data_IF_903866768914
#
_entry.id   IF_903866768914
#
_cell.length_a   1.000
_cell.length_b   1.000
_cell.length_c   1.000
_cell.angle_alpha   90.00
_cell.angle_beta   90.00
_cell.angle_gamma   90.00
#
_symmetry.space_group_name_H-M   'P 1'
#
loop_
_entity.id
_entity.type
_entity.pdbx_description
1 polymer ?
#
# COMPACT_ATOMS: atom_id res chain seq x y z
N UNK A 1 -18.16 0.97 20.83
CA UNK A 1 -17.08 0.78 20.79
C UNK A 1 -16.06 1.66 22.01
N UNK A 2 -15.81 1.50 22.86
CA UNK A 2 -14.70 2.66 23.40
C UNK A 2 -13.59 2.90 23.09
N UNK A 3 -12.96 3.10 22.22
CA UNK A 3 -11.40 2.80 22.06
C UNK A 3 -10.48 3.18 23.06
N UNK A 4 -11.00 3.85 23.77
CA UNK A 4 -9.78 4.15 25.32
C UNK A 4 -9.39 2.60 25.31
N UNK A 5 -10.27 1.26 25.73
CA UNK A 5 -10.18 0.66 26.19
C UNK A 5 -9.12 -0.43 25.27
N UNK A 6 -8.24 0.03 23.94
CA UNK A 6 -6.99 -0.44 23.50
C UNK A 6 -6.27 0.52 23.44
N UNK A 7 -6.39 1.62 24.04
CA UNK A 7 -5.24 2.43 24.12
C UNK A 7 -3.90 2.02 25.31
N UNK A 8 -2.98 2.41 24.13
CA UNK A 8 -1.38 2.01 24.99
C UNK A 8 -0.29 2.98 24.98
N UNK A 9 0.63 2.75 25.86
CA UNK A 9 2.27 3.95 25.52
C UNK A 9 2.49 3.08 24.51
N UNK A 10 2.44 3.39 23.43
CA UNK A 10 3.75 2.81 22.29
C UNK A 10 4.83 4.10 21.80
N UNK A 11 6.51 3.88 22.40
CA UNK A 11 7.34 4.85 22.77
C UNK A 11 8.06 4.80 20.43
N UNK A 12 7.47 5.90 19.74
CA UNK A 12 7.85 5.66 18.43
C UNK A 12 9.02 5.21 17.95
N UNK A 13 10.15 5.36 18.77
CA UNK A 13 11.17 4.36 18.64
C UNK A 13 11.14 2.87 18.54
N UNK A 14 10.10 2.53 19.00
CA UNK A 14 10.24 1.18 18.76
C UNK A 14 9.45 0.92 17.96
N UNK A 15 8.41 1.45 17.33
CA UNK A 15 7.79 1.12 15.94
C UNK A 15 9.32 1.04 14.43
N UNK A 16 8.97 -0.22 14.47
CA UNK A 16 10.33 -0.46 13.09
C UNK A 16 9.94 0.18 11.68
N UNK A 17 10.55 1.18 11.26
CA UNK A 17 10.58 2.09 10.43
C UNK A 17 10.89 1.11 8.62
N UNK A 18 11.32 0.26 9.06
CA UNK A 18 12.37 -1.04 8.26
C UNK A 18 12.09 -2.39 8.55
N UNK A 19 12.18 -3.28 7.82
CA UNK A 19 12.09 -5.00 8.36
C UNK A 19 13.23 -5.02 8.53
N UNK A 20 13.75 -6.26 8.89
CA UNK A 20 14.88 -6.86 9.81
C UNK A 20 15.71 -7.09 8.62
N UNK A 21 17.36 -7.01 8.75
CA UNK A 21 17.69 -7.91 7.31
C UNK A 21 17.87 -9.30 7.33
N UNK A 22 17.73 -9.82 8.49
CA UNK A 22 17.41 -11.15 8.14
C UNK A 22 15.78 -11.23 8.83
N UNK A 23 15.12 -12.19 8.10
CA UNK A 23 13.41 -12.28 8.50
C UNK A 23 13.18 -13.65 9.67
N UNK A 24 14.04 -14.36 9.45
CA UNK A 24 14.35 -15.16 11.02
C UNK A 24 14.90 -14.50 12.26
N UNK A 25 15.85 -13.24 12.05
CA UNK A 25 15.95 -12.84 13.41
C UNK A 25 15.16 -12.06 13.89
N UNK A 26 13.79 -11.57 13.55
CA UNK A 26 12.67 -10.70 14.16
C UNK A 26 12.25 -11.74 15.44
N UNK A 27 12.01 -11.11 16.57
CA UNK A 27 11.57 -11.21 18.33
C UNK A 27 10.30 -11.89 17.86
N UNK A 28 10.06 -13.12 18.50
CA UNK A 28 8.20 -13.46 18.61
C UNK A 28 7.95 -13.23 20.28
N UNK A 29 6.97 -12.94 20.27
CA UNK A 29 6.26 -12.49 21.81
C UNK A 29 5.38 -13.40 21.50
N UNK A 30 5.55 -15.38 22.42
CA UNK A 30 4.78 -16.52 22.94
C UNK A 30 3.99 -15.90 23.85
N UNK A 31 2.70 -15.79 23.96
CA UNK A 31 1.44 -15.50 24.64
C UNK A 31 0.85 -16.45 25.23
N UNK A 32 0.70 -17.80 25.61
CA UNK A 32 -0.12 -19.10 26.36
C UNK A 32 -0.81 -18.29 27.83
N UNK A 33 -2.21 -17.72 27.79
CA UNK A 33 -2.95 -16.92 28.24
C UNK A 33 -2.02 -16.74 30.01
N UNK A 34 -1.77 -17.77 30.61
CA UNK A 34 -0.60 -17.22 31.96
C UNK A 34 0.67 -16.90 31.06
N UNK A 35 1.18 -17.58 30.37
CA UNK A 35 2.40 -17.80 30.56
C UNK A 35 3.19 -16.40 28.60
N UNK A 36 4.42 -15.83 29.20
CA UNK A 36 4.72 -14.87 28.31
C UNK A 36 5.90 -15.37 28.16
N UNK A 37 6.55 -15.87 26.90
CA UNK A 37 8.35 -16.00 26.62
C UNK A 37 8.51 -14.94 25.71
N UNK A 38 9.67 -14.75 25.73
CA UNK A 38 10.23 -13.88 24.71
C UNK A 38 11.31 -14.91 23.64
N UNK A 39 10.80 -15.28 22.30
CA UNK A 39 11.64 -15.69 21.66
C UNK A 39 11.91 -14.90 20.17
N UNK A 40 12.25 -15.80 19.33
CA UNK A 40 12.69 -15.51 17.56
C UNK A 40 12.15 -16.14 17.12
N UNK A 41 11.36 -15.57 15.84
CA UNK A 41 10.86 -16.47 15.18
C UNK A 41 11.58 -17.84 14.44
N UNK A 42 12.99 -18.04 14.25
CA UNK A 42 13.44 -19.34 14.37
C UNK A 42 13.17 -19.93 15.45
N UNK A 43 12.09 -19.56 16.00
CA UNK A 43 11.92 -20.88 17.50
C UNK A 43 10.25 -21.50 17.45
N UNK A 44 9.82 -20.46 16.24
CA UNK A 44 8.24 -21.08 15.46
C UNK A 44 7.76 -21.99 15.03
N UNK A 45 8.82 -22.87 14.65
CA UNK A 45 8.27 -24.22 14.11
C UNK A 45 8.67 -25.55 15.66
N UNK A 46 9.13 -24.80 16.75
CA UNK A 46 9.45 -25.92 18.02
C UNK A 46 7.62 -25.60 18.62
N UNK A 47 7.12 -24.36 18.32
CA UNK A 47 5.92 -23.98 18.84
C UNK A 47 4.29 -24.43 18.62
N UNK A 48 5.17 -25.63 17.18
CA UNK A 48 3.77 -26.26 16.29
C UNK A 48 3.56 -27.98 16.59
N UNK A 49 2.90 -28.62 16.55
CA UNK A 49 2.51 -30.00 16.67
C UNK A 49 2.71 -30.41 15.22
N UNK A 50 2.64 -31.77 15.17
CA UNK A 50 2.48 -32.31 13.73
C UNK A 50 1.23 -32.10 12.77
N UNK A 51 0.52 -31.94 13.55
CA UNK A 51 -0.95 -32.06 12.41
C UNK A 51 -1.43 -30.48 12.57
N UNK A 52 -0.59 -29.20 13.02
CA UNK A 52 -1.45 -27.77 12.71
C UNK A 52 -1.26 -27.67 11.34
N UNK A 53 -2.19 -26.78 11.68
CA UNK A 53 -2.37 -26.03 10.19
C UNK A 53 -2.13 -24.57 9.90
N UNK A 54 -1.05 -24.42 8.97
CA UNK A 54 -0.85 -23.27 9.11
C UNK A 54 -1.65 -22.09 8.14
N UNK A 55 -2.21 -21.26 7.95
CA UNK A 55 -3.18 -20.99 6.91
C UNK A 55 -2.49 -19.56 6.40
N UNK A 56 -1.72 -19.49 5.42
CA UNK A 56 -0.81 -18.21 4.91
C UNK A 56 -1.86 -17.63 3.80
N UNK A 57 -2.06 -16.03 3.60
CA UNK A 57 -2.50 -15.05 3.45
C UNK A 57 -1.41 -14.62 1.79
N UNK A 58 -1.47 -15.46 1.22
CA UNK A 58 -0.54 -15.22 -0.22
C UNK A 58 -1.36 -14.01 -0.80
N UNK A 59 -1.22 -12.55 -0.56
CA UNK A 59 -1.56 -11.15 -1.44
C UNK A 59 -0.71 -10.85 -2.41
N UNK A 60 -0.90 -10.61 -2.95
CA UNK A 60 -0.12 -9.56 -4.05
C UNK A 60 -0.22 -8.28 -3.95
N UNK A 61 0.24 -7.25 -3.54
CA UNK A 61 -0.15 -6.04 -3.60
C UNK A 61 0.62 -5.65 -4.62
N UNK A 62 -0.53 -5.15 -5.50
CA UNK A 62 -0.36 -4.35 -6.34
C UNK A 62 -0.52 -2.56 -6.11
N UNK A 63 0.83 -2.08 -6.70
CA UNK A 63 1.44 -0.66 -6.17
C UNK A 63 0.72 0.24 -6.70
N UNK A 64 -0.45 0.21 -6.01
CA UNK A 64 -1.78 0.99 -6.49
C UNK A 64 -1.32 2.67 -6.44
N UNK A 65 -0.40 3.15 -5.63
CA UNK A 65 -0.65 4.83 -5.82
C UNK A 65 0.91 4.71 -6.91
N UNK A 66 0.56 6.12 -7.68
CA UNK A 66 1.23 6.18 -8.86
C UNK A 66 1.32 8.45 -8.29
N UNK A 67 2.23 9.08 -8.40
CA UNK A 67 2.82 10.08 -8.35
C UNK A 67 3.03 10.67 -9.67
N UNK A 68 2.36 11.84 -10.26
CA UNK A 68 2.09 12.34 -11.44
C UNK A 68 2.23 13.77 -11.43
N UNK A 69 1.81 14.13 -12.24
CA UNK A 69 1.60 15.80 -12.69
C UNK A 69 0.15 15.97 -13.65
N UNK A 70 -0.40 16.92 -13.06
CA UNK A 70 -1.31 18.09 -14.01
C UNK A 70 -0.98 18.52 -15.19
N UNK A 71 -1.46 18.20 -16.26
CA UNK A 71 -1.33 18.68 -17.64
C UNK A 71 -2.28 20.30 -18.28
N UNK A 72 -1.79 21.23 -18.44
CA UNK A 72 -0.31 22.03 -18.64
C UNK A 72 -0.32 22.32 -17.11
N UNK A 73 -0.48 22.34 -16.17
CA UNK A 73 -0.05 23.28 -15.39
C UNK A 73 0.59 22.87 -14.41
N UNK A 74 1.60 21.48 -14.34
CA UNK A 74 3.01 20.99 -13.76
C UNK A 74 2.09 20.18 -12.22
N UNK A 75 0.95 20.84 -11.63
CA UNK A 75 0.51 20.78 -10.47
C UNK A 75 0.61 19.09 -9.85
N UNK A 76 1.25 18.55 -8.61
CA UNK A 76 1.15 17.53 -8.16
C UNK A 76 -0.66 16.63 -8.20
N UNK A 77 -0.17 15.50 -8.97
CA UNK A 77 -1.37 15.06 -9.31
C UNK A 77 -0.96 12.79 -8.76
N UNK A 78 -1.45 13.05 -7.73
CA UNK A 78 -1.30 11.41 -6.61
C UNK A 78 -2.48 10.71 -7.04
N UNK A 79 -2.55 9.55 -7.73
CA UNK A 79 -3.62 8.62 -7.65
C UNK A 79 -3.33 7.29 -7.12
N UNK A 80 -4.23 6.93 -6.57
CA UNK A 80 -4.63 5.34 -5.99
C UNK A 80 -5.82 5.01 -6.87
N UNK A 81 -5.24 3.43 -7.11
CA UNK A 81 -6.01 2.34 -7.55
C UNK A 81 -6.85 1.90 -6.56
N UNK A 82 -7.97 2.10 -7.18
CA UNK A 82 -8.95 1.16 -6.82
C UNK A 82 -9.31 -0.31 -7.25
N UNK A 83 -9.87 -0.10 -8.66
CA UNK A 83 -9.83 -0.88 -9.77
C UNK A 83 -10.15 -0.79 -10.67
N UNK A 84 -9.67 -1.96 -11.69
CA UNK A 84 -9.54 -1.53 -13.10
C UNK A 84 -11.27 -1.61 -13.76
N UNK A 85 -11.26 -0.79 -14.52
CA UNK A 85 -12.90 -0.83 -15.34
C UNK A 85 -12.91 -0.65 -17.04
N UNK A 86 -11.74 -1.06 -17.80
CA UNK A 86 -11.75 -1.22 -19.08
C UNK A 86 -10.67 -1.40 -19.60
N UNK A 87 -10.25 -1.58 -20.81
CA UNK A 87 -9.09 -1.50 -21.36
C UNK A 87 -8.34 0.37 -21.15
N UNK A 88 -7.66 0.04 -20.58
CA UNK A 88 -6.69 2.12 -20.29
C UNK A 88 -7.65 2.70 -19.07
N UNK A 89 -8.47 2.08 -18.57
CA UNK A 89 -9.31 2.86 -18.11
C UNK A 89 -9.33 1.98 -16.29
N UNK A 90 -9.53 3.17 -15.06
CA UNK A 90 -9.28 3.07 -13.72
C UNK A 90 -10.21 3.41 -13.18
N UNK A 91 -10.66 3.03 -12.08
CA UNK A 91 -11.40 4.07 -11.09
C UNK A 91 -10.47 3.99 -9.98
N UNK A 92 -9.94 5.53 -9.28
CA UNK A 92 -8.86 6.04 -8.78
C UNK A 92 -9.14 6.84 -7.70
N UNK A 93 -8.63 7.11 -6.87
CA UNK A 93 -9.08 8.47 -6.01
C UNK A 93 -7.47 9.28 -6.50
N UNK A 94 -7.71 10.57 -5.85
CA UNK A 94 -6.85 11.55 -6.62
C UNK A 94 -7.03 12.26 -5.28
N UNK A 95 -5.47 12.59 -5.13
CA UNK A 95 -5.02 13.20 -4.13
C UNK A 95 -4.58 14.62 -4.72
N UNK A 96 -4.75 15.69 -4.57
CA UNK A 96 -4.11 16.81 -5.17
C UNK A 96 -4.70 18.29 -4.60
N UNK A 97 -3.78 19.47 -4.57
CA UNK A 97 -3.82 20.83 -3.30
C UNK A 97 -5.17 21.22 -4.15
N UNK A 98 -5.76 20.99 -5.66
CA UNK A 98 -7.22 21.95 -6.53
C UNK A 98 -8.37 20.93 -7.13
N UNK A 99 -8.96 21.11 -6.42
CA UNK A 99 -10.25 20.49 -6.95
C UNK A 99 -9.80 19.79 -8.85
N UNK A 100 -10.72 18.83 -8.86
CA UNK A 100 -9.98 18.51 -9.96
C UNK A 100 -11.55 18.21 -10.68
N UNK A 101 -11.39 18.55 -12.12
CA UNK A 101 -12.83 18.46 -13.02
C UNK A 101 -12.69 17.62 -14.24
N UNK A 102 -13.91 16.91 -14.76
CA UNK A 102 -13.50 16.10 -15.86
C UNK A 102 -13.08 16.61 -17.06
N UNK A 103 -12.23 16.20 -18.03
CA UNK A 103 -10.73 16.44 -19.20
C UNK A 103 -10.07 17.06 -18.29
N UNK A 104 -9.46 17.00 -17.16
CA UNK A 104 -8.01 17.51 -16.37
C UNK A 104 -7.44 16.22 -17.10
N UNK A 105 -6.42 16.56 -18.09
CA UNK A 105 -5.26 15.54 -18.56
C UNK A 105 -4.01 15.48 -17.20
N UNK A 106 -3.17 14.47 -17.64
CA UNK A 106 -2.43 14.57 -16.37
C UNK A 106 -1.25 13.84 -17.00
N UNK A 107 -0.38 13.28 -16.47
CA UNK A 107 1.03 12.43 -16.81
C UNK A 107 1.49 11.49 -15.77
N UNK A 108 1.87 10.39 -16.13
CA UNK A 108 2.39 9.71 -15.06
C UNK A 108 3.58 8.56 -15.46
N UNK A 109 4.85 9.20 -15.37
CA UNK A 109 5.81 8.45 -15.79
C UNK A 109 6.32 8.88 -17.40
N UNK A 110 5.28 9.41 -17.88
CA UNK A 110 5.45 9.63 -19.42
C UNK A 110 4.07 8.77 -20.26
N UNK A 111 3.15 8.54 -19.34
CA UNK A 111 1.73 8.01 -19.91
C UNK A 111 0.93 9.20 -19.32
N UNK A 112 0.54 9.70 -20.05
CA UNK A 112 -0.43 10.59 -20.35
C UNK A 112 -2.19 9.56 -20.03
N UNK A 113 -2.76 10.68 -19.62
CA UNK A 113 -4.40 9.97 -19.34
C UNK A 113 -5.19 11.51 -18.93
N UNK A 114 -6.56 11.46 -18.87
CA UNK A 114 -7.69 12.14 -18.97
C UNK A 114 -8.47 11.78 -17.95
N UNK A 115 -9.05 12.56 -16.88
CA UNK A 115 -10.37 12.30 -15.89
C UNK A 115 -11.52 12.10 -16.56
N UNK A 116 -12.10 10.96 -16.94
CA UNK A 116 -13.38 11.12 -17.58
C UNK A 116 -14.46 11.33 -16.85
N UNK A 117 -14.66 11.59 -15.76
CA UNK A 117 -15.85 11.29 -14.79
C UNK A 117 -15.31 11.27 -13.14
N UNK A 118 -16.02 11.82 -12.43
CA UNK A 118 -16.66 11.65 -11.29
C UNK A 118 -17.53 10.76 -10.32
N UNK A 119 -17.33 9.73 -10.08
CA UNK A 119 -17.99 8.58 -9.56
C UNK A 119 -18.26 8.50 -8.05
N UNK A 120 -19.12 8.38 -7.01
CA UNK A 120 -19.27 8.31 -5.46
C UNK A 120 -17.73 8.68 -5.11
N UNK A 121 -17.10 10.19 -5.42
CA UNK A 121 -16.01 9.87 -4.30
C UNK A 121 -14.78 9.69 -4.97
N UNK A 122 -15.08 8.54 -6.11
CA UNK A 122 -13.93 7.98 -6.54
C UNK A 122 -13.58 8.95 -8.25
N UNK A 123 -13.17 8.65 -8.89
CA UNK A 123 -12.49 9.36 -10.45
C UNK A 123 -12.79 8.02 -11.35
N UNK A 124 -12.85 8.20 -12.47
CA UNK A 124 -12.56 7.27 -13.42
C UNK A 124 -11.25 7.84 -14.67
N UNK A 125 -10.03 7.27 -14.32
CA UNK A 125 -9.45 8.08 -15.51
C UNK A 125 -9.27 7.30 -17.12
N UNK A 126 -8.95 7.62 -17.70
CA UNK A 126 -8.74 6.73 -18.78
C UNK A 126 -6.83 7.36 -19.13
N UNK A 127 -6.18 6.12 -19.88
CA UNK A 127 -5.31 6.09 -20.09
C UNK A 127 -4.69 6.31 -21.50
N UNK A 128 -3.83 6.99 -21.63
CA UNK A 128 -3.03 6.48 -23.43
C UNK A 128 -2.80 5.38 -23.57
N UNK A 129 -3.23 4.43 -23.13
CA UNK A 129 -2.18 3.18 -23.19
C UNK A 129 -3.82 2.22 -22.58
N UNK A 130 -3.93 0.97 -23.42
CA UNK A 130 -4.61 -0.02 -23.50
C UNK A 130 -4.55 -0.92 -21.73
N UNK A 131 -3.03 -0.71 -21.67
CA UNK A 131 -2.99 -1.35 -20.57
C UNK A 131 -2.71 -0.47 -19.33
N UNK A 132 -3.71 0.11 -18.53
CA UNK A 132 -3.57 0.68 -17.32
C UNK A 132 -3.22 0.12 -16.01
N UNK A 133 -3.20 -1.54 -15.64
CA UNK A 133 -2.09 -2.25 -15.14
C UNK A 133 -0.32 -1.78 -15.16
N UNK A 134 -0.29 -1.79 -16.27
CA UNK A 134 1.16 -1.89 -16.43
C UNK A 134 1.86 -0.45 -16.18
N UNK A 135 0.79 0.56 -16.36
CA UNK A 135 0.92 1.79 -15.18
C UNK A 135 1.64 1.90 -14.22
N UNK A 136 0.23 0.99 -13.56
CA UNK A 136 0.50 1.04 -11.77
C UNK A 136 1.91 0.25 -11.76
N UNK A 137 1.92 -0.95 -12.40
CA UNK A 137 3.08 -1.76 -12.00
C UNK A 137 4.50 -1.32 -12.29
N UNK A 138 4.37 -0.34 -13.27
CA UNK A 138 5.92 0.27 -13.33
C UNK A 138 6.07 1.56 -12.54
N UNK A 139 5.26 2.00 -12.47
CA UNK A 139 5.45 3.17 -11.81
C UNK A 139 4.30 3.78 -10.53
N UNK A 140 4.01 2.84 -10.12
CA UNK A 140 3.62 2.70 -8.61
C UNK A 140 4.40 2.35 -7.49
N UNK A 141 3.50 2.76 -6.58
CA UNK A 141 4.50 2.76 -4.92
C UNK A 141 3.62 1.83 -4.17
N UNK A 142 4.77 1.07 -3.00
CA UNK A 142 3.71 0.37 -2.38
C UNK A 142 3.39 0.91 -1.20
N UNK A 143 1.82 0.90 -1.26
CA UNK A 143 1.20 1.96 -0.14
C UNK A 143 1.64 1.80 1.24
N UNK A 144 2.25 2.63 2.18
CA UNK A 144 2.82 2.26 3.64
C UNK A 144 2.00 3.10 4.40
N UNK A 145 1.75 2.48 5.68
CA UNK A 145 0.99 2.80 6.67
C UNK A 145 1.16 4.03 7.15
N UNK A 146 0.80 5.25 7.80
CA UNK A 146 1.20 6.07 8.42
C UNK A 146 2.13 6.43 9.45
N UNK A 147 2.18 5.84 10.15
CA UNK A 147 3.19 5.54 10.86
C UNK A 147 4.75 5.16 10.08
N UNK A 148 4.94 4.36 9.01
CA UNK A 148 6.38 4.39 8.50
C UNK A 148 6.64 6.16 8.33
N UNK A 149 7.36 6.43 8.43
CA UNK A 149 7.56 7.93 8.34
C UNK A 149 8.98 7.63 6.71
N UNK A 150 8.76 7.38 5.83
CA UNK A 150 9.70 6.79 4.76
C UNK A 150 9.35 6.43 3.43
N UNK A 151 9.80 6.58 2.32
CA UNK A 151 9.70 6.43 0.94
C UNK A 151 9.46 4.77 1.13
N UNK A 152 8.88 4.29 -0.01
CA UNK A 152 8.62 2.75 0.02
C UNK A 152 10.31 2.42 -0.85
N UNK A 153 10.50 0.98 -1.06
CA UNK A 153 11.93 0.30 -1.27
C UNK A 153 11.60 -0.53 -2.21
N UNK A 154 12.39 -1.47 -2.78
CA UNK A 154 11.69 -2.39 -3.66
C UNK A 154 11.77 -3.55 -3.06
N UNK A 155 12.37 -3.97 -1.35
CA UNK A 155 12.17 -5.03 -0.21
C UNK A 155 10.58 -4.95 0.14
N UNK A 156 9.99 -3.32 -0.02
CA UNK A 156 8.35 -3.57 0.19
C UNK A 156 7.74 -4.43 -0.88
N UNK A 157 8.56 -4.35 -2.38
CA UNK A 157 7.14 -5.00 -3.31
C UNK A 157 7.48 -6.64 -3.34
N UNK A 158 8.11 -7.17 -2.65
CA UNK A 158 8.61 -8.24 -2.11
C UNK A 158 8.33 -8.88 -1.31
N UNK A 159 6.72 -8.95 -1.05
CA UNK A 159 6.31 -8.93 0.24
C UNK A 159 4.89 -9.89 0.08
#
# INVERSE_FOLDING_TARGET
>A
MELALFDFELPDQLIAQRPPVRRSGGRLLYLDRARRRDLTMAHFPTLLDANDLLVFNDTKVVPARCIGRKLPGGGRFEVLLERLSGEGEALVQIGTSKAVRTGQAFDIGGVHGEVIAKEDGFFRVRFDTLDALGVFESHGHVPQPPYIARPDEDADRER
#
